data_IF_087496467502
#
_entry.id   IF_087496467502
#
_cell.length_a   1.000
_cell.length_b   1.000
_cell.length_c   1.000
_cell.angle_alpha   90.00
_cell.angle_beta   90.00
_cell.angle_gamma   90.00
#
_symmetry.space_group_name_H-M   'P 1'
#
loop_
_entity.id
_entity.type
_entity.pdbx_description
1 polymer ?
#
# COMPACT_ATOMS: atom_id res chain seq x y z
N UNK A 1 -11.82 -6.26 -16.03
CA UNK A 1 -10.32 -5.44 -15.52
C UNK A 1 -11.18 -4.95 -14.10
N UNK A 2 -10.26 -4.64 -13.16
CA UNK A 2 -10.91 -4.14 -11.71
C UNK A 2 -11.69 -2.70 -11.83
N UNK A 3 -11.48 -2.34 -12.51
CA UNK A 3 -11.03 -1.13 -13.28
C UNK A 3 -11.17 -0.49 -14.88
N UNK A 4 -12.62 0.32 -14.42
CA UNK A 4 -13.37 0.50 -16.22
C UNK A 4 -12.57 2.25 -16.87
N UNK A 5 -11.30 2.07 -16.79
CA UNK A 5 -10.64 3.69 -17.17
C UNK A 5 -9.77 3.99 -16.45
N UNK A 6 -9.17 5.09 -16.57
CA UNK A 6 -8.82 6.44 -15.39
C UNK A 6 -9.86 6.58 -13.96
N UNK A 7 -8.80 6.61 -13.37
CA UNK A 7 -9.75 7.19 -12.17
C UNK A 7 -9.27 8.55 -11.48
N UNK A 8 -10.11 9.22 -11.38
CA UNK A 8 -9.87 10.87 -10.69
C UNK A 8 -9.06 11.02 -9.51
N UNK A 9 -8.24 11.42 -8.98
CA UNK A 9 -7.74 11.72 -7.95
C UNK A 9 -8.13 12.45 -6.95
N UNK A 10 -8.67 12.23 -5.87
CA UNK A 10 -9.76 12.68 -4.72
C UNK A 10 -9.08 12.84 -3.51
N UNK A 11 -7.97 12.40 -3.07
CA UNK A 11 -7.91 12.25 -1.51
C UNK A 11 -5.75 12.38 -1.76
N UNK A 12 -5.59 12.59 -0.67
CA UNK A 12 -3.94 12.72 -0.79
C UNK A 12 -3.74 11.82 -0.03
N UNK A 13 -4.08 10.53 0.72
CA UNK A 13 -3.73 9.85 1.30
C UNK A 13 -4.97 8.73 1.59
N UNK A 14 -4.86 7.60 0.87
CA UNK A 14 -5.36 6.36 1.36
C UNK A 14 -4.73 5.74 2.61
N UNK A 15 -5.32 5.14 3.34
CA UNK A 15 -5.19 4.64 4.49
C UNK A 15 -6.11 3.22 5.11
N UNK A 16 -5.05 2.24 4.56
CA UNK A 16 -5.96 0.85 4.26
C UNK A 16 -5.47 -0.44 5.53
N UNK A 17 -6.05 0.27 6.78
CA UNK A 17 -5.82 -0.40 8.05
C UNK A 17 -6.37 -2.26 7.72
N UNK A 18 -5.06 -2.75 8.13
CA UNK A 18 -5.82 -4.75 8.19
C UNK A 18 -6.97 -4.58 9.10
N UNK A 19 -7.56 -5.32 9.16
CA UNK A 19 -9.04 -5.92 9.82
C UNK A 19 -8.84 -5.78 11.49
N UNK A 20 -7.90 -6.10 11.85
CA UNK A 20 -7.50 -6.31 13.05
C UNK A 20 -6.90 -5.06 13.88
N UNK A 21 -6.45 -4.10 12.69
CA UNK A 21 -5.97 -2.48 12.96
C UNK A 21 -7.20 -1.43 12.38
N UNK A 22 -8.55 -1.80 12.13
CA UNK A 22 -9.08 -0.92 11.93
C UNK A 22 -9.50 -0.11 13.04
N UNK A 23 -9.28 -0.13 14.11
CA UNK A 23 -10.14 0.23 15.40
C UNK A 23 -8.50 0.74 16.38
N UNK A 24 -7.93 0.79 15.31
CA UNK A 24 -6.46 1.55 16.15
C UNK A 24 -6.35 3.16 16.18
N UNK A 25 -5.58 3.91 17.39
CA UNK A 25 -6.03 4.97 17.31
C UNK A 25 -5.07 5.80 16.55
N UNK A 26 -4.59 5.19 16.10
CA UNK A 26 -3.78 5.74 14.79
C UNK A 26 -4.08 5.91 13.18
N UNK A 27 -5.18 5.03 13.28
CA UNK A 27 -6.42 5.25 12.31
C UNK A 27 -7.01 6.00 12.18
N UNK A 28 -7.38 6.13 13.55
CA UNK A 28 -8.69 7.33 14.19
C UNK A 28 -8.10 8.56 13.70
N UNK A 29 -7.03 9.03 14.07
CA UNK A 29 -6.14 10.21 14.41
C UNK A 29 -5.95 10.49 13.27
N UNK A 30 -5.60 10.03 12.16
CA UNK A 30 -5.19 9.98 10.71
C UNK A 30 -6.16 10.59 9.80
N UNK A 31 -7.32 9.68 10.41
CA UNK A 31 -8.85 9.89 9.59
C UNK A 31 -9.32 11.28 10.08
N UNK A 32 -9.02 11.68 11.22
CA UNK A 32 -9.34 13.11 11.72
C UNK A 32 -8.83 14.14 11.30
N UNK A 33 -7.38 13.79 10.54
CA UNK A 33 -6.70 14.63 10.02
C UNK A 33 -7.01 15.89 8.44
N UNK A 34 -8.25 15.29 7.93
CA UNK A 34 -9.03 16.32 7.30
C UNK A 34 -9.79 15.54 6.00
N UNK A 35 -10.02 16.07 5.63
CA UNK A 35 -10.78 15.61 4.33
C UNK A 35 -9.73 14.76 3.32
N UNK A 36 -8.62 14.98 3.22
CA UNK A 36 -8.00 14.62 2.24
C UNK A 36 -7.55 13.12 2.60
N UNK A 37 -8.08 12.63 3.53
CA UNK A 37 -7.58 11.30 3.80
C UNK A 37 -8.85 10.15 3.76
N UNK A 38 -8.39 9.40 3.32
CA UNK A 38 -9.86 8.18 3.23
C UNK A 38 -9.06 6.79 3.76
N UNK A 39 -9.70 6.56 4.82
CA UNK A 39 -9.57 5.49 5.61
C UNK A 39 -10.46 4.57 4.37
N UNK A 40 -9.53 2.78 3.76
CA UNK A 40 -10.35 2.14 2.69
C UNK A 40 -10.22 0.93 3.76
N UNK A 41 -11.89 0.50 3.95
CA UNK A 41 -11.93 -0.85 4.06
C UNK A 41 -11.42 -2.07 3.76
N UNK A 42 -10.61 -2.81 3.95
CA UNK A 42 -10.26 -4.34 3.71
C UNK A 42 -11.43 -5.23 3.23
N UNK A 43 -12.45 -5.16 3.78
CA UNK A 43 -13.98 -5.88 3.37
C UNK A 43 -14.42 -5.01 2.37
N UNK A 44 -14.18 -4.48 2.03
CA UNK A 44 -15.18 -3.68 0.64
C UNK A 44 -15.11 -4.90 -0.53
N UNK A 45 -15.49 -4.45 -1.65
CA UNK A 45 -15.26 -5.61 -2.62
C UNK A 45 -13.88 -4.85 -3.25
N UNK A 46 -13.34 -6.19 -4.08
CA UNK A 46 -11.95 -5.65 -4.77
C UNK A 46 -12.05 -4.69 -5.77
N UNK A 47 -13.46 -4.33 -6.51
CA UNK A 47 -13.36 -2.97 -7.07
C UNK A 47 -13.64 -1.72 -6.83
N UNK A 48 -14.25 -1.95 -5.12
CA UNK A 48 -14.45 -0.49 -4.29
C UNK A 48 -13.00 -0.18 -3.74
N UNK A 49 -12.69 -1.20 -3.29
CA UNK A 49 -11.48 -1.07 -3.05
C UNK A 49 -10.35 -0.29 -4.20
N UNK A 50 -10.02 -1.11 -5.01
CA UNK A 50 -8.95 -0.52 -6.21
C UNK A 50 -9.66 0.64 -7.05
N UNK A 51 -10.99 1.13 -6.48
CA UNK A 51 -11.26 2.36 -7.13
C UNK A 51 -10.79 3.30 -5.92
N UNK A 52 -11.14 3.20 -4.98
CA UNK A 52 -10.99 3.62 -3.85
C UNK A 52 -9.34 3.91 -3.71
N UNK A 53 -8.03 3.54 -3.78
CA UNK A 53 -7.02 3.10 -4.01
C UNK A 53 -6.16 4.72 -5.29
N UNK A 54 -7.06 3.63 -6.47
CA UNK A 54 -6.39 4.65 -7.72
C UNK A 54 -6.88 6.11 -7.27
N UNK A 55 -7.71 6.51 -6.62
CA UNK A 55 -8.58 7.62 -6.16
C UNK A 55 -7.42 8.46 -5.36
N UNK A 56 -6.33 7.83 -4.92
CA UNK A 56 -5.12 8.80 -3.75
C UNK A 56 -4.25 8.98 -4.51
N UNK A 57 -3.30 10.04 -4.10
CA UNK A 57 -2.24 10.66 -4.37
C UNK A 57 -1.09 9.45 -3.84
N UNK A 58 -0.85 8.96 -2.34
CA UNK A 58 -0.04 7.86 -1.91
C UNK A 58 -1.05 6.92 -1.40
N UNK A 59 -0.58 5.59 -0.36
CA UNK A 59 -1.41 5.18 0.30
C UNK A 59 -0.51 4.63 1.32
N UNK A 60 -1.09 4.51 2.93
CA UNK A 60 -0.36 3.73 3.94
C UNK A 60 -1.06 2.66 3.77
N UNK A 61 -0.66 1.63 4.07
CA UNK A 61 -1.29 0.42 4.63
C UNK A 61 -0.52 -0.46 5.51
N UNK A 62 -1.32 -1.10 6.85
CA UNK A 62 -0.66 -2.29 7.19
C UNK A 62 -1.39 -3.76 7.06
N UNK A 63 -1.67 -3.46 5.80
CA UNK A 63 -2.34 -5.30 5.18
C UNK A 63 -1.19 -5.12 3.82
N UNK A 64 -1.03 -5.95 3.66
CA UNK A 64 -0.24 -6.62 2.68
C UNK A 64 -1.03 -6.95 0.96
N UNK A 65 -1.84 -7.08 1.60
CA UNK A 65 -2.95 -6.75 -0.25
C UNK A 65 -3.08 -5.24 -0.88
N UNK A 66 -3.33 -3.98 0.67
CA UNK A 66 -3.10 -2.90 0.21
C UNK A 66 -2.28 -2.06 -0.53
N UNK A 67 -0.88 -3.34 -0.03
CA UNK A 67 0.91 -2.35 -0.72
C UNK A 67 0.49 -3.16 -1.99
N UNK A 68 0.09 -4.66 -2.56
CA UNK A 68 0.08 -5.24 -3.49
C UNK A 68 -1.00 -4.44 -4.79
N UNK A 69 -1.89 -4.19 -4.06
CA UNK A 69 -2.88 -3.34 -5.49
C UNK A 69 -2.54 -1.99 -5.24
N UNK A 70 -1.88 -1.09 -4.39
CA UNK A 70 -1.40 -0.20 -4.94
C UNK A 70 -0.36 -0.16 -5.66
N UNK A 71 0.57 -1.60 -5.90
CA UNK A 71 1.87 -1.18 -6.71
C UNK A 71 1.11 -1.30 -7.61
N UNK A 72 0.06 -2.33 -8.01
CA UNK A 72 -0.96 -2.98 -9.49
C UNK A 72 -1.01 -1.72 -9.97
N UNK A 73 -1.67 -0.49 -8.88
CA UNK A 73 -2.35 0.64 -9.52
C UNK A 73 -1.55 1.77 -9.73
N UNK A 74 -0.16 1.50 -9.45
CA UNK A 74 0.85 2.35 -9.65
C UNK A 74 0.70 3.90 -8.88
N UNK A 75 0.11 3.04 -7.70
CA UNK A 75 0.03 4.16 -6.88
C UNK A 75 1.18 4.01 -5.48
N UNK A 76 1.70 5.63 -5.22
CA UNK A 76 2.81 5.48 -4.34
C UNK A 76 2.63 4.95 -2.78
N UNK A 77 3.18 3.69 -2.64
CA UNK A 77 2.85 3.25 -1.20
C UNK A 77 4.20 2.80 -0.03
N UNK A 78 3.40 3.35 1.53
CA UNK A 78 4.67 2.18 2.13
C UNK A 78 3.73 1.31 3.24
N UNK A 79 4.15 0.64 3.77
CA UNK A 79 4.00 -0.34 4.99
C UNK A 79 4.37 0.72 6.42
N UNK A 80 2.97 0.58 7.14
CA UNK A 80 2.45 1.25 8.22
C UNK A 80 2.26 0.23 9.74
N UNK A 81 2.79 0.72 10.48
CA UNK A 81 2.63 -0.28 11.98
C UNK A 81 1.90 0.08 12.89
N UNK A 82 0.55 -0.41 12.53
CA UNK A 82 -0.71 -0.11 13.64
C UNK A 82 -0.86 -0.55 15.19
N UNK A 83 -0.37 -1.95 15.14
CA UNK A 83 0.29 -2.99 16.08
C UNK A 83 1.35 -3.68 16.15
N UNK A 84 1.84 -3.87 17.11
CA UNK A 84 2.79 -5.60 17.36
C UNK A 84 2.13 -6.37 17.37
N UNK A 85 0.22 -6.64 16.77
CA UNK A 85 0.28 -7.93 16.75
C UNK A 85 -0.24 -8.74 15.84
N UNK A 86 0.61 -8.41 14.55
CA UNK A 86 1.01 -8.91 13.03
C UNK A 86 1.19 -10.40 13.67
N UNK A 87 0.54 -11.46 13.68
CA UNK A 87 0.77 -12.48 13.56
C UNK A 87 1.79 -13.01 12.21
N UNK A 88 2.99 -13.42 12.45
CA UNK A 88 4.28 -13.96 11.43
C UNK A 88 5.13 -12.58 11.52
N UNK A 89 4.83 -11.77 12.14
CA UNK A 89 5.76 -10.45 11.84
C UNK A 89 5.59 -9.83 10.40
N UNK A 90 7.23 -9.70 10.49
CA UNK A 90 7.43 -8.91 8.66
C UNK A 90 7.74 -9.83 7.88
N UNK A 91 7.86 -10.88 7.88
CA UNK A 91 8.22 -12.04 6.78
C UNK A 91 7.49 -11.81 5.71
N UNK A 92 5.70 -11.58 5.62
CA UNK A 92 5.08 -11.55 4.36
C UNK A 92 5.13 -10.32 3.18
N UNK A 93 5.98 -9.05 3.95
CA UNK A 93 6.19 -7.99 3.62
C UNK A 93 7.59 -8.20 2.70
N UNK A 94 8.33 -8.99 3.39
CA UNK A 94 9.47 -9.24 3.30
C UNK A 94 10.02 -10.11 1.84
N UNK A 95 8.91 -10.94 2.43
CA UNK A 95 8.90 -12.45 0.79
C UNK A 95 7.87 -11.96 -0.54
N UNK A 96 7.31 -10.79 -0.39
CA UNK A 96 6.70 -10.31 -1.22
C UNK A 96 7.19 -9.45 -1.95
N UNK A 97 8.81 -8.44 -1.53
CA UNK A 97 9.24 -7.50 -1.82
C UNK A 97 10.46 -8.46 -2.57
N UNK A 98 11.03 -9.04 -1.96
CA UNK A 98 12.35 -10.16 -2.75
C UNK A 98 11.65 -10.92 -3.71
N UNK A 99 10.65 -11.01 -4.17
CA UNK A 99 10.16 -11.60 -5.90
C UNK A 99 10.49 -10.83 -6.41
N UNK A 100 10.68 -9.46 -6.46
CA UNK A 100 11.65 -8.65 -7.49
C UNK A 100 12.99 -8.33 -7.85
N UNK A 101 13.65 -8.46 -8.67
CA UNK A 101 14.72 -7.86 -8.82
C UNK A 101 15.14 -6.51 -8.07
N UNK A 102 16.71 -6.77 -8.20
CA UNK A 102 17.30 -5.56 -7.45
C UNK A 102 17.34 -5.24 -5.85
N UNK A 103 17.74 -4.13 -5.38
CA UNK A 103 17.52 -3.66 -3.63
C UNK A 103 16.06 -3.71 -2.98
N UNK A 104 16.11 -3.99 -2.19
CA UNK A 104 14.94 -4.02 -1.27
C UNK A 104 13.71 -2.97 -1.88
N UNK A 105 12.47 -3.37 -2.27
CA UNK A 105 11.39 -2.18 -2.14
C UNK A 105 10.97 -1.86 -0.79
N UNK A 106 10.95 -2.83 0.13
CA UNK A 106 10.28 -2.52 1.55
C UNK A 106 10.70 -0.73 1.80
N UNK A 107 8.89 -0.08 2.23
CA UNK A 107 9.37 0.85 2.51
C UNK A 107 8.46 0.93 4.17
N UNK A 108 8.88 1.47 5.14
CA UNK A 108 8.23 1.41 5.90
C UNK A 108 8.04 2.78 6.44
N UNK A 109 6.46 3.46 6.58
CA UNK A 109 6.28 4.62 7.25
C UNK A 109 6.16 4.59 8.47
N UNK A 110 7.33 5.06 9.51
CA UNK A 110 7.07 5.22 11.05
C UNK A 110 6.65 7.15 11.39
N UNK A 111 5.26 6.71 12.05
CA UNK A 111 5.00 7.71 12.76
C UNK A 111 5.71 8.45 13.30
N UNK A 112 6.17 10.17 13.54
CA UNK A 112 6.82 10.75 13.75
C UNK A 112 6.31 10.66 15.72
N UNK A 113 7.34 10.90 16.02
CA UNK A 113 6.74 11.19 17.95
C UNK A 113 6.21 12.76 17.81
N UNK A 114 5.36 12.70 18.30
CA UNK A 114 4.22 14.26 18.15
C UNK A 114 3.13 13.85 17.29
N UNK A 115 2.64 12.77 16.11
CA UNK A 115 2.28 12.73 14.72
C UNK A 115 3.09 13.53 13.85
N UNK A 116 2.20 13.52 12.54
CA UNK A 116 2.75 14.18 11.28
C UNK A 116 2.64 15.48 11.36
N UNK A 117 3.23 15.68 11.00
CA UNK A 117 3.03 17.58 10.57
C UNK A 117 2.30 18.19 9.97
N UNK A 118 2.16 17.28 8.66
CA UNK A 118 1.03 17.68 7.63
C UNK A 118 0.68 16.48 6.56
N UNK A 119 -0.63 16.59 6.21
CA UNK A 119 -0.72 15.26 5.37
C UNK A 119 0.14 15.71 4.21
N UNK A 120 0.24 16.49 3.87
CA UNK A 120 1.43 16.68 2.71
C UNK A 120 3.00 16.09 3.12
N UNK A 121 3.16 15.93 4.02
CA UNK A 121 4.38 15.73 4.94
C UNK A 121 4.60 14.10 4.65
N UNK A 122 3.68 13.41 5.08
CA UNK A 122 3.19 12.34 4.61
C UNK A 122 3.55 11.95 3.25
N UNK A 123 2.95 12.10 2.37
CA UNK A 123 2.56 12.12 1.09
C UNK A 123 3.89 11.91 0.20
N UNK A 124 4.80 13.33 0.96
CA UNK A 124 6.07 13.56 0.20
C UNK A 124 6.76 12.38 0.24
N UNK A 125 6.84 12.04 2.16
CA UNK A 125 7.72 11.02 2.82
C UNK A 125 7.61 9.84 1.81
N UNK A 126 6.20 9.13 1.91
CA UNK A 126 5.77 8.13 0.87
C UNK A 126 5.81 8.38 -0.33
N UNK A 127 6.19 8.75 -1.31
CA UNK A 127 6.02 9.37 -2.92
C UNK A 127 7.99 9.21 -2.66
N UNK A 128 8.63 10.17 -2.06
CA UNK A 128 10.10 10.13 -2.12
C UNK A 128 10.50 9.18 -2.08
N UNK A 129 10.29 8.40 -0.88
CA UNK A 129 10.57 6.34 -0.88
C UNK A 129 10.67 5.96 -1.21
N UNK A 130 9.07 5.95 -2.48
CA UNK A 130 8.37 4.41 -3.15
C UNK A 130 9.84 3.90 -4.39
N UNK A 131 10.04 3.03 -4.57
CA UNK A 131 10.25 2.09 -5.09
C UNK A 131 9.16 1.46 -5.90
N UNK A 132 8.98 1.54 -7.10
CA UNK A 132 7.79 1.17 -8.12
C UNK A 132 8.56 -0.54 -8.81
N UNK A 133 7.63 -1.83 -8.67
CA UNK A 133 8.08 -3.41 -9.02
C UNK A 133 8.52 -2.86 -10.49
N UNK A 134 9.74 -3.16 -10.81
CA UNK A 134 10.16 -3.70 -12.27
C UNK A 134 10.60 -5.14 -12.00
N UNK A 135 10.59 -5.36 -13.52
CA UNK A 135 11.10 -7.25 -14.02
C UNK A 135 10.03 -7.38 -14.12
N UNK A 136 8.70 -6.92 -14.14
CA UNK A 136 7.54 -7.80 -13.64
C UNK A 136 7.21 -8.72 -15.13
N UNK A 137 7.63 -8.36 -16.44
CA UNK A 137 7.73 -9.45 -17.33
C UNK A 137 8.54 -10.26 -17.51
N UNK A 138 9.59 -9.94 -16.90
CA UNK A 138 10.68 -10.93 -17.24
C UNK A 138 10.34 -12.20 -15.95
N UNK A 139 9.72 -12.00 -14.89
CA UNK A 139 9.34 -13.37 -13.68
C UNK A 139 8.11 -13.55 -14.51
N UNK A 140 7.77 -12.89 -15.50
CA UNK A 140 6.07 -13.62 -15.81
C UNK A 140 6.34 -14.96 -16.88
N UNK A 141 7.36 -14.31 -18.05
CA UNK A 141 8.11 -15.15 -19.01
C UNK A 141 9.14 -16.26 -18.20
N UNK A 142 9.44 -16.05 -17.32
CA UNK A 142 10.54 -17.11 -16.73
C UNK A 142 9.43 -18.31 -16.09
N UNK A 143 7.93 -17.79 -15.20
CA UNK A 143 7.01 -18.99 -14.78
C UNK A 143 6.58 -19.31 -16.37
N UNK A 144 6.06 -18.51 -16.91
CA UNK A 144 5.70 -19.71 -18.77
C UNK A 144 6.79 -20.36 -19.44
N UNK A 145 8.19 -20.22 -18.84
CA UNK A 145 9.12 -21.02 -19.81
C UNK A 145 9.71 -22.58 -18.60
N UNK A 146 9.11 -22.25 -17.40
CA UNK A 146 9.20 -23.22 -16.54
C UNK A 146 8.15 -24.28 -16.56
N UNK A 147 7.10 -24.00 -17.19
CA UNK A 147 5.86 -24.65 -16.98
C UNK A 147 5.87 -25.28 -18.30
N UNK A 148 6.58 -24.98 -19.43
CA UNK A 148 6.68 -25.79 -20.49
C UNK A 148 7.91 -26.84 -20.21
N UNK A 149 8.62 -26.75 -19.33
CA UNK A 149 9.92 -27.78 -18.98
C UNK A 149 9.19 -28.77 -18.22
N UNK A 150 7.67 -28.58 -18.08
CA UNK A 150 7.16 -29.78 -16.79
C UNK A 150 6.22 -30.69 -17.97
#
# INVERSE_FOLDING_TARGET
MLLDGPVKKRYSLGLIPHYHDVNSPVVRRMGELGADVRVINVAWTPEEVAREIASCDAVLSSSLHGLIFSDALGVPNAHIRLSDKLKGGLYKFHDYYSAYPGESRYREYVEPKGGAESIASVVDTVAENYAAPVGLHDLQEGLARSLRDL
#
